data_IF_806345324170
#
_entry.id   IF_806345324170
#
_cell.length_a   1.000
_cell.length_b   1.000
_cell.length_c   1.000
_cell.angle_alpha   90.00
_cell.angle_beta   90.00
_cell.angle_gamma   90.00
#
_symmetry.space_group_name_H-M   'P 1'
#
loop_
_entity.id
_entity.type
_entity.pdbx_description
1 polymer ?
#
# COMPACT_ATOMS: atom_id res chain seq x y z
N UNK A 1 24.49 14.50 29.55
CA UNK A 1 24.45 14.15 30.86
C UNK A 1 24.07 12.45 30.92
N UNK A 2 25.21 12.56 32.14
CA UNK A 2 25.54 11.18 32.45
C UNK A 2 23.47 10.20 33.14
N UNK A 3 23.21 9.49 32.86
CA UNK A 3 21.78 8.77 33.10
C UNK A 3 22.24 8.30 34.40
N UNK A 4 21.18 8.47 35.00
CA UNK A 4 20.92 8.35 36.81
C UNK A 4 20.94 6.72 36.89
N UNK A 5 21.41 5.75 37.79
CA UNK A 5 21.49 4.93 37.92
C UNK A 5 20.20 4.05 37.47
N UNK A 6 18.77 4.77 38.10
CA UNK A 6 17.57 4.18 38.11
C UNK A 6 16.83 4.69 35.84
N UNK A 7 17.62 5.35 35.41
CA UNK A 7 17.36 5.82 34.31
C UNK A 7 18.27 4.58 33.10
N UNK A 8 19.45 4.04 33.67
CA UNK A 8 19.97 2.58 32.95
C UNK A 8 19.38 1.96 33.27
N UNK A 9 18.14 1.62 33.93
CA UNK A 9 17.70 0.16 34.47
C UNK A 9 16.40 0.17 33.24
N UNK A 10 15.67 1.81 33.40
CA UNK A 10 14.66 2.05 32.69
C UNK A 10 14.97 2.08 31.41
N UNK A 11 15.87 2.59 31.10
CA UNK A 11 16.33 2.50 28.93
C UNK A 11 16.84 1.14 28.97
N UNK A 12 17.34 0.45 29.74
CA UNK A 12 17.40 -1.30 29.70
C UNK A 12 16.53 -1.70 29.55
N UNK A 13 14.88 -1.56 30.42
CA UNK A 13 14.02 -2.52 29.84
C UNK A 13 13.36 -2.28 28.94
N UNK A 14 13.22 -1.19 27.86
CA UNK A 14 12.36 -0.18 27.11
C UNK A 14 13.31 -0.97 25.92
N UNK A 15 14.41 -1.22 25.85
CA UNK A 15 15.26 -1.83 24.83
C UNK A 15 14.99 -3.25 24.71
N UNK A 16 14.92 -4.15 26.29
CA UNK A 16 14.71 -5.36 25.76
C UNK A 16 13.27 -5.43 25.25
N UNK A 17 12.17 -4.33 25.72
CA UNK A 17 10.59 -4.85 25.35
C UNK A 17 10.61 -4.51 23.87
N UNK A 18 11.30 -3.12 23.07
CA UNK A 18 11.72 -2.73 21.81
C UNK A 18 11.83 -4.28 20.93
N UNK A 19 12.92 -4.82 21.52
CA UNK A 19 13.59 -6.05 20.99
C UNK A 19 12.60 -7.60 21.00
N UNK A 20 11.95 -7.21 21.53
CA UNK A 20 10.81 -8.67 22.32
C UNK A 20 9.68 -8.21 20.70
N UNK A 21 9.24 -7.05 20.81
CA UNK A 21 8.33 -6.36 19.90
C UNK A 21 9.21 -6.51 18.44
N UNK A 22 10.09 -6.21 17.92
CA UNK A 22 10.43 -6.30 16.59
C UNK A 22 10.82 -7.48 16.17
N UNK A 23 11.26 -8.81 17.37
CA UNK A 23 11.41 -10.18 16.85
C UNK A 23 9.99 -10.43 16.51
N UNK A 24 8.82 -10.34 17.37
CA UNK A 24 7.63 -10.92 17.50
C UNK A 24 7.08 -9.86 15.98
N UNK A 25 7.59 -8.83 15.66
CA UNK A 25 6.65 -8.14 14.75
C UNK A 25 7.39 -8.65 13.17
N UNK A 26 8.57 -9.22 13.45
CA UNK A 26 9.43 -9.40 11.88
C UNK A 26 9.54 -10.93 11.67
N UNK A 27 9.09 -11.83 13.13
CA UNK A 27 9.29 -13.35 12.92
C UNK A 27 7.73 -14.18 11.74
N UNK A 28 7.00 -13.60 11.47
CA UNK A 28 5.80 -13.93 10.70
C UNK A 28 6.56 -14.08 9.23
N UNK A 29 7.55 -12.32 8.90
CA UNK A 29 8.06 -12.54 7.71
C UNK A 29 9.04 -13.26 7.14
N UNK A 30 9.74 -14.00 8.51
CA UNK A 30 10.93 -14.91 8.82
C UNK A 30 10.70 -16.31 8.16
N UNK A 31 9.37 -16.54 8.95
CA UNK A 31 9.04 -17.86 8.87
C UNK A 31 8.53 -17.95 7.33
N UNK A 32 7.23 -16.90 6.53
CA UNK A 32 7.18 -16.76 4.75
C UNK A 32 7.92 -17.13 4.67
N UNK A 33 9.34 -16.61 4.50
CA UNK A 33 10.96 -16.27 3.71
C UNK A 33 11.16 -17.76 3.95
N UNK A 34 11.77 -18.29 5.08
CA UNK A 34 11.67 -19.48 5.56
C UNK A 34 10.95 -20.72 4.63
N UNK A 35 9.83 -21.05 4.85
CA UNK A 35 8.71 -21.88 4.15
C UNK A 35 8.95 -21.72 2.42
N UNK A 36 8.79 -20.64 1.98
CA UNK A 36 9.07 -19.94 0.57
C UNK A 36 10.61 -21.13 0.00
N UNK A 37 11.22 -21.09 1.07
CA UNK A 37 12.93 -21.37 0.24
C UNK A 37 13.00 -23.25 0.51
N UNK A 38 11.91 -23.88 1.19
CA UNK A 38 11.81 -24.91 1.49
C UNK A 38 10.91 -25.58 0.22
N UNK A 39 11.14 -27.38 0.40
CA UNK A 39 10.47 -28.06 -0.84
C UNK A 39 8.92 -28.17 -0.10
N UNK A 40 8.03 -28.28 -0.84
CA UNK A 40 6.81 -28.22 -1.21
C UNK A 40 6.16 -29.32 -0.24
N UNK A 41 6.71 -30.82 -0.06
CA UNK A 41 6.42 -31.94 0.45
C UNK A 41 6.78 -31.84 1.24
N UNK A 42 8.00 -31.40 2.24
CA UNK A 42 8.52 -31.58 3.22
C UNK A 42 8.10 -30.05 3.80
N UNK A 43 7.51 -29.14 3.43
CA UNK A 43 6.21 -28.16 4.32
C UNK A 43 5.36 -28.50 4.56
N UNK A 44 4.52 -29.79 4.12
CA UNK A 44 3.38 -30.68 4.44
C UNK A 44 3.70 -31.41 5.61
N UNK A 45 4.99 -31.17 6.07
CA UNK A 45 4.98 -32.23 7.07
C UNK A 45 4.93 -31.37 8.84
N UNK A 46 4.82 -30.30 8.44
CA UNK A 46 5.14 -29.16 9.52
C UNK A 46 5.99 -29.07 10.19
N UNK A 47 6.57 -28.29 11.42
CA UNK A 47 7.88 -28.35 12.10
C UNK A 47 9.06 -27.41 11.44
N UNK A 48 8.10 -26.58 10.62
CA UNK A 48 9.38 -25.21 9.89
C UNK A 48 9.19 -24.27 10.54
N UNK A 49 9.79 -23.31 11.27
CA UNK A 49 10.05 -22.58 12.28
C UNK A 49 10.52 -21.40 11.78
N UNK A 50 12.23 -21.68 11.99
CA UNK A 50 13.43 -21.06 11.87
C UNK A 50 14.32 -21.26 10.19
N UNK A 51 14.48 -22.35 10.03
CA UNK A 51 15.09 -22.74 8.81
C UNK A 51 14.51 -23.55 8.16
N UNK A 52 14.92 -23.70 6.39
CA UNK A 52 14.06 -24.64 5.93
C UNK A 52 15.09 -26.06 6.07
N UNK A 53 14.18 -27.33 6.33
CA UNK A 53 14.75 -28.80 6.36
C UNK A 53 15.62 -29.10 5.16
N UNK A 54 15.25 -28.22 4.09
CA UNK A 54 15.46 -28.35 2.48
C UNK A 54 15.59 -27.66 1.51
N UNK A 55 16.64 -26.87 1.60
CA UNK A 55 16.63 -25.48 0.97
C UNK A 55 16.29 -25.88 -0.91
N UNK A 56 15.08 -25.49 -1.50
CA UNK A 56 14.80 -25.43 -2.57
C UNK A 56 14.22 -24.07 -3.06
N UNK A 57 14.77 -23.51 -4.52
CA UNK A 57 14.61 -22.92 -4.99
C UNK A 57 13.07 -22.79 -6.35
N UNK A 58 12.65 -24.15 -5.81
CA UNK A 58 11.58 -24.41 -7.13
C UNK A 58 10.31 -23.80 -6.87
N UNK A 59 9.94 -23.22 -5.69
CA UNK A 59 8.81 -22.22 -5.84
C UNK A 59 8.95 -21.37 -6.48
N UNK A 60 10.19 -20.55 -6.41
CA UNK A 60 10.36 -19.31 -7.04
C UNK A 60 10.09 -19.49 -8.65
N UNK A 61 11.03 -20.18 -8.51
CA UNK A 61 11.33 -21.02 -10.08
C UNK A 61 9.66 -21.14 -10.93
N UNK A 62 9.14 -21.24 -9.98
CA UNK A 62 6.94 -22.14 -10.73
C UNK A 62 6.55 -20.41 -10.34
N UNK A 63 7.06 -19.74 -9.43
CA UNK A 63 5.79 -18.32 -9.03
C UNK A 63 6.41 -17.58 -10.69
N UNK A 64 8.04 -17.26 -10.84
CA UNK A 64 8.59 -16.39 -12.29
C UNK A 64 8.17 -17.69 -13.95
N UNK A 65 8.17 -18.50 -13.68
CA UNK A 65 7.57 -19.08 -14.72
C UNK A 65 5.98 -19.02 -15.41
N UNK A 66 5.08 -18.64 -13.80
CA UNK A 66 3.49 -18.19 -13.73
C UNK A 66 3.36 -16.92 -14.54
N UNK A 67 3.15 -16.65 -16.15
CA UNK A 67 2.66 -15.64 -16.58
C UNK A 67 1.78 -14.52 -15.76
N UNK A 68 0.48 -15.51 -15.36
CA UNK A 68 -0.54 -14.48 -15.01
C UNK A 68 0.32 -14.16 -13.54
N UNK A 69 1.16 -14.60 -12.84
CA UNK A 69 1.53 -13.85 -11.59
C UNK A 69 3.05 -12.95 -12.31
N UNK A 70 3.65 -12.76 -13.15
CA UNK A 70 4.41 -12.24 -13.77
C UNK A 70 3.40 -10.49 -14.32
N UNK A 71 2.18 -11.31 -15.31
CA UNK A 71 1.06 -10.11 -15.51
C UNK A 71 0.69 -9.46 -14.04
N UNK A 72 0.52 -9.94 -13.23
CA UNK A 72 -0.01 -9.48 -12.04
C UNK A 72 0.39 -8.12 -11.17
N UNK A 73 1.53 -9.25 -11.29
CA UNK A 73 3.21 -8.07 -10.85
C UNK A 73 3.14 -6.63 -11.56
N UNK A 74 2.97 -6.70 -12.77
CA UNK A 74 3.50 -5.55 -13.56
C UNK A 74 2.05 -4.90 -13.68
N UNK A 75 0.78 -5.18 -13.66
CA UNK A 75 -0.38 -4.30 -13.15
C UNK A 75 -0.49 -3.66 -11.99
N UNK A 76 0.08 -4.30 -10.88
CA UNK A 76 0.24 -3.72 -9.49
C UNK A 76 1.37 -2.94 -9.42
N UNK A 77 2.63 -2.77 -10.39
CA UNK A 77 3.16 -1.71 -10.60
C UNK A 77 2.83 -0.17 -11.40
N UNK A 78 1.79 -0.63 -12.17
CA UNK A 78 1.74 0.32 -13.24
C UNK A 78 0.40 0.62 -12.56
N UNK A 79 -0.57 -0.02 -12.01
CA UNK A 79 -1.48 0.65 -10.72
C UNK A 79 -0.77 1.70 -9.60
N UNK A 80 0.02 1.06 -9.31
CA UNK A 80 0.82 1.79 -8.24
C UNK A 80 1.46 3.43 -8.65
N UNK A 81 1.59 3.20 -9.55
CA UNK A 81 2.90 4.16 -10.40
C UNK A 81 1.64 5.36 -10.82
N UNK A 82 0.87 4.78 -11.71
CA UNK A 82 -0.23 5.73 -12.31
C UNK A 82 -1.33 5.93 -11.23
N UNK A 83 -1.94 5.28 -10.89
CA UNK A 83 -2.68 5.57 -9.16
C UNK A 83 -2.26 6.70 -8.48
N UNK A 84 -0.95 6.30 -7.84
CA UNK A 84 0.18 7.41 -6.94
C UNK A 84 0.35 8.80 -7.54
N UNK A 85 0.40 8.88 -8.87
CA UNK A 85 1.06 10.28 -9.62
C UNK A 85 -0.56 10.85 -9.89
N UNK A 86 -1.44 10.32 -10.45
CA UNK A 86 -2.70 10.79 -10.57
C UNK A 86 -3.89 11.39 -9.23
N UNK A 87 -3.42 10.77 -8.32
CA UNK A 87 -3.90 10.96 -7.15
C UNK A 87 -3.43 12.33 -6.50
N UNK A 88 -2.56 12.34 -6.22
CA UNK A 88 -1.01 13.16 -5.94
C UNK A 88 -1.74 14.48 -6.72
N UNK A 89 -1.27 14.57 -8.12
CA UNK A 89 -1.25 15.79 -8.92
C UNK A 89 -2.84 16.72 -8.85
N UNK A 90 -3.86 15.44 -9.17
CA UNK A 90 -5.20 15.78 -8.65
C UNK A 90 -5.73 16.42 -7.71
N UNK A 91 -5.26 15.71 -6.38
CA UNK A 91 -5.31 16.16 -4.95
C UNK A 91 -4.62 17.58 -4.74
N UNK A 92 -3.45 17.83 -5.42
CA UNK A 92 -2.64 18.73 -5.61
C UNK A 92 -3.66 19.98 -5.70
N UNK A 93 -3.55 20.14 -6.89
CA UNK A 93 -4.57 21.19 -7.99
C UNK A 93 -5.65 21.24 -7.04
N UNK A 94 -6.39 20.47 -6.38
CA UNK A 94 -7.87 21.05 -5.50
C UNK A 94 -7.84 21.64 -4.23
N UNK A 95 -6.45 21.19 -3.45
CA UNK A 95 -5.87 21.42 -2.20
C UNK A 95 -5.29 22.69 -2.35
N UNK A 96 -4.72 22.82 -3.87
CA UNK A 96 -4.22 24.85 -4.62
C UNK A 96 -5.15 25.51 -3.99
N UNK A 97 -6.48 25.26 -4.76
CA UNK A 97 -7.75 26.30 -4.85
C UNK A 97 -8.07 26.34 -3.31
N UNK A 98 -8.49 24.89 -2.26
CA UNK A 98 -9.15 25.11 -1.17
C UNK A 98 -7.72 26.41 -0.21
N UNK A 99 -6.80 26.15 -0.39
CA UNK A 99 -5.94 26.83 0.49
C UNK A 99 -5.82 28.17 0.20
N UNK A 100 -6.79 29.35 -0.83
CA UNK A 100 -6.69 30.26 -0.96
C UNK A 100 -7.84 31.05 -0.34
N UNK A 101 -7.40 32.53 0.36
CA UNK A 101 -8.44 32.72 1.02
C UNK A 101 -9.81 33.34 0.26
N UNK A 102 -9.51 33.75 -1.00
CA UNK A 102 -10.18 34.00 -2.06
C UNK A 102 -11.36 33.21 -2.58
N UNK A 103 -11.79 32.11 -2.21
CA UNK A 103 -12.26 31.01 -3.18
C UNK A 103 -13.62 31.15 -1.98
N UNK A 104 -14.90 31.76 -3.34
CA UNK A 104 -15.58 32.06 -3.06
C UNK A 104 -16.71 30.47 -2.12
N UNK A 105 -16.95 30.60 -1.41
CA UNK A 105 -17.64 29.68 -0.99
C UNK A 105 -16.94 28.21 0.04
N UNK A 106 -15.52 28.81 -0.06
CA UNK A 106 -14.72 27.84 0.70
C UNK A 106 -15.09 27.32 2.29
N UNK A 107 -15.61 27.66 2.48
CA UNK A 107 -16.59 27.04 4.06
C UNK A 107 -17.18 25.89 3.62
N UNK A 108 -18.17 26.34 2.34
CA UNK A 108 -19.30 25.32 1.86
C UNK A 108 -18.47 23.77 1.07
N UNK A 109 -17.51 24.06 0.55
CA UNK A 109 -17.17 23.15 -0.14
C UNK A 109 -15.91 22.26 1.00
N UNK A 110 -15.40 23.05 1.87
CA UNK A 110 -14.95 22.19 2.98
C UNK A 110 -15.76 21.52 3.86
N UNK A 111 -16.81 22.11 4.46
CA UNK A 111 -17.73 21.37 4.96
C UNK A 111 -18.53 19.90 4.02
N UNK A 112 -18.32 19.80 2.69
CA UNK A 112 -18.96 18.85 1.90
C UNK A 112 -18.13 17.96 1.69
N UNK A 113 -16.85 17.99 1.53
CA UNK A 113 -15.61 17.50 2.12
C UNK A 113 -15.61 16.48 2.62
N UNK A 114 -15.33 17.04 3.67
CA UNK A 114 -15.36 16.38 5.33
C UNK A 114 -16.72 15.64 5.56
N UNK A 115 -17.89 15.99 5.06
CA UNK A 115 -19.31 14.82 4.49
C UNK A 115 -18.62 13.79 3.96
N UNK A 116 -18.25 13.39 3.38
CA UNK A 116 -18.02 12.64 2.23
C UNK A 116 -16.89 11.82 3.02
N UNK A 117 -15.94 12.23 3.93
CA UNK A 117 -15.03 11.44 4.36
C UNK A 117 -15.47 10.71 5.75
N UNK A 118 -16.76 10.41 6.26
CA UNK A 118 -17.10 10.10 7.14
C UNK A 118 -18.41 9.18 6.48
N UNK A 119 -19.07 9.96 5.54
CA UNK A 119 -20.46 9.54 4.96
C UNK A 119 -19.99 8.85 3.72
N UNK A 120 -20.40 7.60 3.21
CA UNK A 120 -20.14 7.09 1.96
C UNK A 120 -21.67 6.58 1.60
N UNK A 121 -21.76 6.03 0.38
CA UNK A 121 -22.90 5.42 -0.07
C UNK A 121 -23.13 3.72 -0.23
N UNK A 122 -21.91 3.20 0.10
CA UNK A 122 -21.48 1.50 0.99
C UNK A 122 -21.51 1.10 -0.46
N UNK A 123 -20.93 0.08 -0.11
CA UNK A 123 -20.52 -0.92 -1.41
C UNK A 123 -21.41 -1.35 -2.64
N UNK A 124 -22.84 -1.94 -2.01
CA UNK A 124 -23.56 -1.65 -3.41
C UNK A 124 -24.06 -0.48 -4.24
N UNK A 125 -24.54 0.84 -3.58
CA UNK A 125 -24.62 1.92 -4.47
C UNK A 125 -23.34 2.26 -5.25
N UNK A 126 -21.75 2.22 -4.39
CA UNK A 126 -20.83 2.20 -5.51
C UNK A 126 -20.42 1.62 -6.35
N UNK A 127 -21.24 -0.14 -6.52
CA UNK A 127 -20.61 -1.13 -7.24
C UNK A 127 -21.77 -0.90 -8.53
N UNK A 128 -22.98 -0.34 -8.12
CA UNK A 128 -24.07 0.41 -9.20
C UNK A 128 -23.48 1.44 -9.96
N UNK A 129 -23.21 2.30 -9.48
CA UNK A 129 -22.49 3.80 -9.90
C UNK A 129 -21.14 3.23 -10.74
N UNK A 130 -20.03 2.55 -10.64
CA UNK A 130 -19.28 1.76 -11.46
C UNK A 130 -19.63 1.46 -12.68
N UNK A 131 -20.75 0.37 -12.83
CA UNK A 131 -21.33 -0.36 -13.54
C UNK A 131 -22.00 0.14 -14.70
N UNK A 132 -22.65 1.34 -13.94
CA UNK A 132 -23.38 2.54 -14.85
C UNK A 132 -22.36 3.12 -15.61
N UNK A 133 -21.42 3.57 -15.29
CA UNK A 133 -20.62 4.62 -16.04
C UNK A 133 -19.95 3.33 -16.77
N UNK A 134 -19.68 2.55 -17.13
CA UNK A 134 -19.18 1.53 -18.02
C UNK A 134 -17.88 1.36 -17.66
N UNK A 135 -16.77 1.40 -16.43
CA UNK A 135 -15.55 0.97 -15.86
C UNK A 135 -15.77 0.13 -15.55
N UNK A 136 -16.80 -1.24 -15.25
CA UNK A 136 -16.47 -2.45 -14.97
C UNK A 136 -15.39 -3.11 -15.95
N UNK A 137 -14.89 -3.91 -15.11
CA UNK A 137 -13.72 -4.98 -16.13
C UNK A 137 -12.19 -4.03 -16.76
N UNK A 138 -12.39 -3.09 -16.49
CA UNK A 138 -11.33 -1.63 -16.96
C UNK A 138 -9.84 -1.73 -15.79
N UNK A 139 -8.50 -0.82 -16.10
CA UNK A 139 -8.14 -0.38 -15.43
C UNK A 139 -8.26 0.80 -14.67
N UNK A 140 -8.80 1.52 -15.65
CA UNK A 140 -9.38 2.52 -14.61
C UNK A 140 -10.07 2.55 -13.44
N UNK A 141 -10.63 1.42 -13.17
CA UNK A 141 -11.68 0.95 -12.12
C UNK A 141 -10.92 1.38 -10.81
N UNK A 142 -9.46 0.81 -10.97
CA UNK A 142 -8.33 0.97 -9.95
C UNK A 142 -8.08 2.42 -9.16
N UNK A 143 -7.78 2.77 -10.27
CA UNK A 143 -7.41 3.87 -10.14
C UNK A 143 -8.55 5.60 -9.64
N UNK A 144 -9.65 5.60 -10.93
CA UNK A 144 -10.36 7.01 -10.57
C UNK A 144 -10.88 6.70 -9.26
N UNK A 145 -11.80 5.90 -9.26
CA UNK A 145 -12.40 6.16 -8.00
C UNK A 145 -11.59 6.63 -6.81
N UNK A 146 -10.90 6.53 -6.94
CA UNK A 146 -9.84 6.95 -5.59
C UNK A 146 -8.87 8.51 -5.91
N UNK A 147 -8.81 8.83 -6.78
CA UNK A 147 -8.37 10.11 -7.13
C UNK A 147 -7.83 11.25 -6.18
N UNK A 148 -9.05 11.16 -5.57
CA UNK A 148 -9.02 12.89 -4.69
C UNK A 148 -9.58 11.93 -2.89
N UNK A 149 -8.20 12.12 -2.28
CA UNK A 149 -8.24 11.38 -0.48
C UNK A 149 -8.80 13.13 0.35
N UNK A 150 -9.70 12.90 0.80
CA UNK A 150 -10.38 14.64 1.41
C UNK A 150 -8.73 14.62 2.63
N UNK A 151 -8.58 13.24 3.05
CA UNK A 151 -7.74 13.36 4.16
C UNK A 151 -5.87 13.74 3.76
N UNK A 152 -6.08 13.76 2.31
CA UNK A 152 -4.55 13.97 1.61
C UNK A 152 -4.58 15.51 1.33
N UNK A 153 -6.09 16.15 0.79
CA UNK A 153 -6.36 17.64 0.34
C UNK A 153 -5.72 18.46 1.36
N UNK A 154 -6.32 17.91 3.28
CA UNK A 154 -6.25 18.46 3.84
C UNK A 154 -5.00 18.74 4.30
N UNK A 155 -3.82 17.44 4.46
CA UNK A 155 -2.66 17.77 4.82
C UNK A 155 -2.25 19.02 3.83
N UNK A 156 -2.14 18.65 1.96
CA UNK A 156 -1.98 20.03 1.21
C UNK A 156 -2.02 20.85 0.98
N UNK A 157 -3.57 21.71 1.55
CA UNK A 157 -3.78 22.78 2.12
C UNK A 157 -3.32 23.35 3.27
N UNK A 158 -2.93 22.70 3.94
CA UNK A 158 -2.43 22.75 5.80
C UNK A 158 -0.71 23.69 5.28
N UNK A 159 -0.18 22.73 4.41
CA UNK A 159 1.15 22.75 4.26
C UNK A 159 1.18 23.83 3.01
N UNK A 160 0.20 24.21 2.10
CA UNK A 160 0.10 25.52 1.22
C UNK A 160 -0.02 26.69 2.08
N UNK A 161 -1.08 26.60 3.35
CA UNK A 161 -1.50 27.89 3.65
C UNK A 161 0.07 28.24 4.21
N UNK A 162 1.08 27.11 4.90
CA UNK A 162 2.03 27.38 5.86
C UNK A 162 3.27 28.12 5.06
N UNK A 163 3.10 28.35 3.78
CA UNK A 163 4.28 28.94 2.65
C UNK A 163 3.93 30.20 2.91
N UNK A 164 5.00 31.30 3.02
CA UNK A 164 4.86 32.31 2.83
C UNK A 164 4.20 33.17 2.02
N UNK A 165 3.05 34.38 2.06
CA UNK A 165 2.21 34.58 1.18
C UNK A 165 3.35 35.32 0.02
N UNK A 166 4.89 36.36 0.84
CA UNK A 166 5.19 36.83 -0.07
C UNK A 166 6.13 36.21 -1.46
N UNK A 167 5.87 34.82 -1.16
CA UNK A 167 6.69 34.26 -2.81
C UNK A 167 5.93 33.95 -3.67
N UNK A 168 4.45 33.90 -3.26
CA UNK A 168 3.19 34.35 -4.25
C UNK A 168 2.75 35.93 -4.98
N UNK A 169 2.92 36.33 -4.11
CA UNK A 169 2.84 37.46 -4.07
C UNK A 169 3.74 38.12 -5.09
N UNK A 170 5.20 37.71 -5.09
CA UNK A 170 6.10 38.43 -5.73
C UNK A 170 6.26 37.68 -7.50
N UNK A 171 5.74 36.07 -7.39
CA UNK A 171 5.50 35.58 -8.75
C UNK A 171 4.56 36.52 -9.53
N UNK A 172 3.48 36.53 -8.84
CA UNK A 172 2.54 37.46 -9.32
C UNK A 172 2.46 38.70 -9.96
N UNK A 173 3.61 39.50 -9.11
CA UNK A 173 3.95 40.85 -9.54
C UNK A 173 4.66 40.54 -10.66
N UNK A 174 5.65 39.40 -11.01
CA UNK A 174 6.77 38.99 -12.47
C UNK A 174 6.04 38.22 -13.30
N UNK A 175 4.12 38.38 -12.98
CA UNK A 175 3.65 37.83 -14.21
C UNK A 175 2.65 36.53 -14.04
N UNK A 176 3.60 35.98 -13.49
CA UNK A 176 2.92 34.52 -12.98
C UNK A 176 1.56 34.35 -12.85
N UNK A 177 0.45 33.62 -13.69
CA UNK A 177 -0.71 32.89 -13.09
C UNK A 177 -0.93 31.87 -12.17
N UNK A 178 -1.91 31.82 -11.65
CA UNK A 178 -2.47 30.66 -10.99
C UNK A 178 -1.85 29.53 -10.96
N UNK A 179 -1.56 28.76 -12.15
CA UNK A 179 -1.08 27.55 -12.57
C UNK A 179 0.34 27.54 -12.70
N UNK A 180 1.04 29.09 -13.02
CA UNK A 180 2.52 29.55 -12.89
C UNK A 180 3.13 29.39 -11.40
N UNK A 181 2.21 30.07 -10.27
CA UNK A 181 2.78 29.99 -9.00
C UNK A 181 2.35 28.80 -8.53
N UNK A 182 1.47 27.66 -8.57
CA UNK A 182 1.25 26.37 -8.52
C UNK A 182 2.66 25.39 -8.87
N UNK A 183 2.41 25.40 -9.91
CA UNK A 183 3.49 24.26 -10.73
C UNK A 183 5.47 24.86 -10.46
N UNK A 184 5.72 26.56 -10.73
CA UNK A 184 6.48 27.09 -10.48
C UNK A 184 7.31 27.27 -8.96
N UNK A 185 6.39 27.13 -8.03
CA UNK A 185 6.56 27.92 -6.37
C UNK A 185 5.78 26.95 -5.68
N UNK A 186 4.86 26.24 -5.23
CA UNK A 186 3.90 25.94 -4.51
C UNK A 186 4.57 24.01 -4.68
N UNK A 187 4.49 23.50 -5.67
CA UNK A 187 4.80 22.63 -5.68
C UNK A 187 5.93 21.73 -5.78
N UNK A 188 7.39 22.76 -6.16
CA UNK A 188 8.69 22.65 -5.58
C UNK A 188 8.88 22.83 -4.17
N UNK A 189 8.27 23.67 -3.44
CA UNK A 189 8.27 24.26 -1.83
C UNK A 189 7.81 22.79 -1.55
N UNK A 190 7.05 21.85 -1.90
CA UNK A 190 5.99 21.04 -1.15
C UNK A 190 6.64 19.49 -1.29
N UNK A 191 7.67 19.73 -1.66
CA UNK A 191 8.52 18.37 -1.50
C UNK A 191 8.83 17.59 -0.44
N UNK A 192 8.82 17.48 0.42
CA UNK A 192 8.69 16.76 1.63
C UNK A 192 7.27 16.52 1.79
N UNK A 193 5.84 17.04 2.12
CA UNK A 193 4.98 16.65 1.88
C UNK A 193 4.09 15.66 0.71
N UNK A 194 4.60 16.18 -0.41
CA UNK A 194 4.53 15.39 -1.70
C UNK A 194 4.99 13.89 -1.02
N UNK A 195 6.18 14.20 -0.92
CA UNK A 195 6.68 12.89 -0.94
C UNK A 195 6.14 11.79 0.62
N UNK A 196 5.74 12.39 1.53
CA UNK A 196 5.15 11.87 2.11
C UNK A 196 3.27 11.31 1.98
N UNK A 197 3.23 11.99 1.40
CA UNK A 197 1.48 11.50 0.89
C UNK A 197 1.38 10.56 -0.51
N UNK A 198 2.57 11.08 -1.78
CA UNK A 198 2.60 9.68 -2.14
C UNK A 198 3.18 8.48 -1.44
N UNK A 199 3.90 8.25 -0.57
CA UNK A 199 4.45 6.77 -0.26
C UNK A 199 3.10 6.51 0.41
N UNK A 200 2.29 7.04 1.69
CA UNK A 200 0.91 6.55 1.70
C UNK A 200 0.19 6.16 0.90
N UNK A 201 -0.40 6.81 -0.55
CA UNK A 201 -0.99 6.15 -1.44
C UNK A 201 -0.55 5.59 -2.31
N UNK A 202 0.82 5.07 -2.57
CA UNK A 202 1.28 4.38 -3.43
C UNK A 202 1.36 2.53 -2.11
N UNK A 203 1.64 2.84 -1.23
CA UNK A 203 1.18 1.76 -0.22
C UNK A 203 -0.46 1.17 -0.73
N UNK A 204 -1.12 2.12 -0.17
CA UNK A 204 -2.61 2.01 -0.48
C UNK A 204 -2.69 1.06 -1.74
N UNK A 205 -2.64 1.75 -2.93
CA UNK A 205 -2.89 1.08 -4.00
C UNK A 205 -1.94 -0.42 -4.48
N UNK A 206 -0.53 -0.72 -3.95
CA UNK A 206 -0.13 -1.90 -3.80
C UNK A 206 -0.85 -2.83 -2.65
N UNK A 207 -1.44 -2.28 -1.56
CA UNK A 207 -2.06 -3.86 -1.28
C UNK A 207 -3.34 -3.73 -1.42
N UNK A 208 -3.92 -2.64 -1.86
CA UNK A 208 -5.73 -2.89 -2.30
C UNK A 208 -6.08 -4.27 -3.61
N UNK A 209 -6.12 -5.32 -2.71
CA UNK A 209 -6.82 -6.46 -3.25
C UNK A 209 -8.44 -6.75 -3.76
N UNK A 210 -8.79 -5.36 -2.57
CA UNK A 210 -10.24 -6.03 -2.89
C UNK A 210 -10.96 -5.48 -4.31
N UNK A 211 -10.79 -4.04 -3.98
CA UNK A 211 -11.26 -3.19 -5.30
C UNK A 211 -11.41 -3.99 -6.68
N UNK A 212 -9.91 -4.45 -7.09
CA UNK A 212 -9.76 -5.49 -8.16
C UNK A 212 -10.48 -6.35 -8.00
N UNK A 213 -11.15 -7.49 -6.94
CA UNK A 213 -11.70 -8.52 -6.31
C UNK A 213 -13.16 -8.16 -6.99
N UNK A 214 -13.87 -7.30 -7.08
CA UNK A 214 -15.49 -7.22 -7.35
C UNK A 214 -15.39 -6.13 -8.55
N UNK A 215 -14.53 -5.54 -9.52
CA UNK A 215 -14.56 -4.76 -10.47
C UNK A 215 -14.38 -5.27 -11.79
N UNK A 216 -13.39 -5.98 -11.55
CA UNK A 216 -12.13 -6.99 -12.63
C UNK A 216 -12.75 -8.30 -12.35
N UNK A 217 -13.26 -8.82 -13.83
CA UNK A 217 -13.36 -10.27 -14.31
C UNK A 217 -12.31 -10.82 -15.00
N UNK A 218 -11.64 -9.99 -15.80
CA UNK A 218 -10.47 -10.31 -16.40
C UNK A 218 -9.25 -10.90 -15.64
N UNK A 219 -8.70 -12.00 -15.81
CA UNK A 219 -7.83 -12.47 -15.23
C UNK A 219 -5.88 -11.32 -15.46
N UNK A 220 -6.01 -10.99 -16.48
CA UNK A 220 -4.77 -10.19 -17.46
C UNK A 220 -4.61 -8.96 -16.56
N UNK A 221 -5.96 -8.37 -15.70
CA UNK A 221 -6.09 -6.76 -15.47
C UNK A 221 -5.96 -7.63 -13.42
N UNK A 222 -5.37 -8.44 -12.92
CA UNK A 222 -5.95 -8.42 -11.46
C UNK A 222 -4.28 -8.23 -11.13
N UNK A 223 -4.29 -7.35 -10.70
CA UNK A 223 -2.97 -7.26 -9.28
C UNK A 223 -2.13 -8.49 -8.71
N UNK A 224 -1.11 -8.40 -8.30
CA UNK A 224 -0.56 -9.33 -7.70
C UNK A 224 -1.36 -10.05 -6.32
N UNK A 225 -1.78 -8.55 -5.56
CA UNK A 225 -2.38 -9.07 -4.40
C UNK A 225 -3.56 -9.56 -4.10
N UNK A 226 -4.66 -9.02 -5.24
CA UNK A 226 -5.73 -10.00 -5.67
C UNK A 226 -5.78 -11.34 -5.81
N UNK A 227 -4.24 -11.84 -6.79
CA UNK A 227 -3.84 -13.23 -7.24
C UNK A 227 -3.58 -13.77 -5.41
N UNK A 228 -2.53 -13.08 -4.92
CA UNK A 228 -2.57 -13.98 -3.89
C UNK A 228 -3.21 -14.25 -2.72
N UNK A 229 -4.26 -12.84 -2.67
CA UNK A 229 -5.50 -13.37 -1.88
C UNK A 229 -6.27 -14.29 -2.15
N UNK A 230 -6.72 -14.37 -3.50
CA UNK A 230 -7.37 -16.12 -3.93
C UNK A 230 -6.54 -17.50 -3.90
N UNK A 231 -5.18 -17.50 -3.68
CA UNK A 231 -4.60 -18.43 -3.45
C UNK A 231 -4.28 -18.75 -1.97
N UNK A 232 -4.69 -17.85 -1.15
CA UNK A 232 -4.41 -17.90 -0.06
C UNK A 232 -5.87 -18.28 0.43
N UNK A 233 -6.91 -18.18 -0.09
CA UNK A 233 -8.02 -18.24 0.17
C UNK A 233 -8.58 -19.89 -0.20
N UNK A 234 -7.85 -20.02 -1.26
CA UNK A 234 -8.01 -21.11 -2.26
C UNK A 234 -7.38 -22.61 -1.69
N UNK A 235 -5.93 -21.85 -0.54
CA UNK A 235 -5.37 -23.12 0.25
C UNK A 235 -6.30 -23.46 1.68
N UNK A 236 -7.17 -22.47 1.97
CA UNK A 236 -8.00 -22.43 3.07
C UNK A 236 -9.10 -23.17 3.04
N UNK A 237 -9.33 -23.54 1.90
CA UNK A 237 -10.86 -24.47 1.38
C UNK A 237 -10.43 -25.57 1.36
N UNK A 238 -9.06 -25.70 0.57
CA UNK A 238 -8.65 -27.09 0.45
C UNK A 238 -8.13 -27.52 1.67
N UNK A 239 -7.72 -26.74 2.46
CA UNK A 239 -7.07 -27.71 4.38
C UNK A 239 -8.62 -28.02 4.86
N UNK A 240 -9.82 -27.07 4.41
CA UNK A 240 -10.97 -27.07 5.57
C UNK A 240 -11.62 -29.03 5.09
N UNK A 241 -11.42 -28.95 3.39
CA UNK A 241 -12.15 -30.27 2.86
C UNK A 241 -11.63 -31.60 3.03
N UNK A 242 -10.09 -31.29 3.17
CA UNK A 242 -9.51 -32.27 3.49
C UNK A 242 -9.53 -32.94 5.34
N UNK A 243 -10.48 -31.93 5.59
CA UNK A 243 -10.65 -32.17 7.05
C UNK A 243 -11.99 -32.86 7.69
N UNK A 244 -12.84 -33.03 6.21
CA UNK A 244 -14.09 -33.37 6.39
C UNK A 244 -14.15 -34.99 5.36
N UNK A 245 -13.22 -35.31 4.91
CA UNK A 245 -13.90 -36.59 4.03
C UNK A 245 -11.97 -37.02 4.22
N UNK A 246 -11.98 -38.26 5.56
CA UNK A 246 -10.71 -38.99 5.93
C UNK A 246 -11.10 -40.21 5.32
N UNK A 247 -12.07 -40.46 4.26
CA UNK A 247 -11.93 -41.50 3.81
C UNK A 247 -11.54 -41.69 1.92
N UNK A 248 -11.41 -40.72 1.71
CA UNK A 248 -11.34 -40.20 0.15
C UNK A 248 -9.53 -39.93 0.04
N UNK A 249 -9.45 -40.02 0.91
CA UNK A 249 -7.01 -40.11 1.22
C UNK A 249 -6.39 -40.30 -0.02
N UNK A 250 -7.27 -41.29 -0.74
CA UNK A 250 -6.26 -42.57 -1.43
C UNK A 250 -6.04 -41.64 -3.28
N UNK A 251 -7.68 -41.52 -3.68
CA UNK A 251 -6.84 -41.00 -4.87
C UNK A 251 -6.81 -39.06 -5.40
N UNK A 252 -6.52 -38.61 -4.35
CA UNK A 252 -5.98 -37.15 -4.62
C UNK A 252 -4.37 -36.49 -4.38
N UNK A 253 -4.14 -37.51 -3.99
CA UNK A 253 -2.57 -37.20 -3.50
C UNK A 253 -1.82 -37.36 -4.60
N UNK A 254 -1.96 -37.69 -6.12
CA UNK A 254 -1.15 -37.37 -6.94
C UNK A 254 -1.45 -36.16 -7.99
N UNK A 255 -2.23 -35.91 -8.13
CA UNK A 255 -2.42 -34.53 -8.50
C UNK A 255 -1.72 -33.38 -7.37
N UNK A 256 -1.57 -33.30 -5.69
CA UNK A 256 -1.74 -32.72 -4.85
C UNK A 256 -0.26 -32.38 -4.71
N UNK A 257 0.96 -33.22 -5.51
CA UNK A 257 1.73 -32.22 -5.57
C UNK A 257 3.07 -31.65 -5.56
N UNK A 258 2.05 -30.36 -6.03
CA UNK A 258 2.27 -29.35 -5.87
C UNK A 258 1.50 -28.16 -4.80
N UNK A 259 1.65 -28.17 -3.61
CA UNK A 259 2.77 -26.95 -2.81
C UNK A 259 1.66 -25.98 -2.93
N UNK A 260 0.76 -25.73 -1.87
CA UNK A 260 -0.51 -24.85 -1.88
C UNK A 260 0.27 -23.56 -1.15
N UNK A 261 0.79 -24.49 0.29
CA UNK A 261 1.16 -23.52 1.07
C UNK A 261 2.76 -22.89 1.38
N UNK A 262 3.96 -23.66 0.47
CA UNK A 262 4.74 -23.25 0.19
C UNK A 262 4.97 -21.91 -1.05
N UNK A 263 4.42 -22.58 -1.98
CA UNK A 263 4.25 -21.41 -3.09
C UNK A 263 3.16 -20.20 -3.12
N UNK A 264 2.36 -19.93 -2.11
CA UNK A 264 1.83 -19.31 -1.35
C UNK A 264 2.56 -18.17 -0.34
N UNK A 265 3.33 -19.15 0.11
CA UNK A 265 4.50 -18.20 0.91
C UNK A 265 5.45 -17.69 -0.25
N UNK A 266 5.94 -18.31 -1.26
CA UNK A 266 6.53 -17.01 -1.93
C UNK A 266 6.19 -16.59 -3.35
N UNK A 267 4.58 -16.50 -3.31
CA UNK A 267 4.03 -15.57 -4.21
C UNK A 267 4.13 -14.54 -3.23
N UNK A 268 3.87 -14.40 -1.91
CA UNK A 268 3.66 -13.40 -0.51
C UNK A 268 5.04 -13.06 -1.06
N UNK A 269 6.38 -13.55 -0.55
CA UNK A 269 7.53 -12.48 -0.56
C UNK A 269 7.62 -11.75 -1.81
N UNK A 270 7.75 -12.43 -3.00
CA UNK A 270 7.24 -11.78 -4.21
C UNK A 270 6.73 -10.24 -4.38
N UNK A 271 5.60 -10.62 -3.72
CA UNK A 271 4.72 -9.21 -3.56
C UNK A 271 5.32 -8.19 -2.19
N UNK A 272 6.13 -8.94 -1.14
CA UNK A 272 6.53 -7.90 -0.26
C UNK A 272 7.94 -7.26 -0.17
N UNK A 273 8.61 -8.13 -1.18
CA UNK A 273 10.22 -7.91 -1.33
C UNK A 273 10.14 -6.53 -1.64
N UNK A 274 9.42 -6.14 -3.11
CA UNK A 274 9.53 -4.50 -3.68
C UNK A 274 9.41 -3.53 -2.86
N UNK A 275 8.41 -3.71 -1.61
CA UNK A 275 7.72 -2.72 -0.80
C UNK A 275 8.96 -2.43 0.16
N UNK A 276 9.71 -3.54 0.61
CA UNK A 276 11.01 -3.53 1.31
C UNK A 276 12.16 -2.70 1.07
N UNK A 277 12.30 -2.93 -0.37
CA UNK A 277 13.33 -2.05 -0.89
C UNK A 277 13.00 -0.78 -0.89
N UNK A 278 11.85 0.08 -1.41
CA UNK A 278 11.26 0.85 -1.28
C UNK A 278 11.24 1.87 -0.31
N UNK A 279 11.04 1.25 0.73
CA UNK A 279 10.83 1.58 2.28
C UNK A 279 12.14 2.32 2.88
N UNK A 280 13.89 2.48 2.64
CA UNK A 280 14.58 2.74 2.86
C UNK A 280 14.79 3.98 2.46
N UNK A 281 14.84 4.23 0.95
CA UNK A 281 14.57 5.79 0.09
C UNK A 281 13.75 6.08 0.52
N UNK A 282 12.21 5.92 1.26
CA UNK A 282 11.26 6.75 1.67
C UNK A 282 11.12 7.11 2.97
N UNK A 283 11.73 6.42 4.10
CA UNK A 283 12.37 6.61 5.33
C UNK A 283 12.92 8.24 5.34
N UNK A 284 14.22 8.19 4.21
CA UNK A 284 15.05 9.61 4.67
C UNK A 284 13.97 11.14 4.48
N UNK A 285 13.18 10.71 3.43
CA UNK A 285 12.18 11.75 3.40
C UNK A 285 11.05 11.81 5.00
N UNK A 286 10.54 10.96 5.23
CA UNK A 286 9.71 10.98 6.22
C UNK A 286 10.62 11.90 7.74
N UNK A 287 11.73 10.76 7.74
CA UNK A 287 12.55 11.93 9.05
C UNK A 287 12.72 13.28 8.77
N UNK A 288 12.71 13.67 7.83
CA UNK A 288 13.18 15.64 7.54
C UNK A 288 11.51 15.96 7.14
N UNK A 289 11.11 15.19 7.08
CA UNK A 289 9.11 16.20 6.90
C UNK A 289 8.99 16.14 8.69
N UNK A 290 8.43 15.75 9.35
CA UNK A 290 8.59 14.88 10.68
C UNK A 290 9.19 16.73 11.43
N UNK A 291 10.45 16.20 11.42
CA UNK A 291 11.66 17.04 12.20
C UNK A 291 11.28 18.53 11.50
N UNK A 292 10.59 18.97 10.35
CA UNK A 292 10.27 20.37 9.84
C UNK A 292 8.75 20.89 10.89
N UNK A 293 8.16 19.43 10.88
CA UNK A 293 6.40 19.67 11.62
C UNK A 293 6.62 20.11 12.87
N UNK A 294 7.66 19.21 13.60
CA UNK A 294 7.97 19.16 15.40
C UNK A 294 9.02 20.55 15.76
N UNK A 295 9.57 21.29 14.24
CA UNK A 295 10.10 22.62 14.89
C UNK A 295 9.28 24.06 14.82
N UNK A 296 7.73 23.16 15.11
CA UNK A 296 7.09 24.72 15.62
C UNK A 296 6.87 24.75 17.04
N UNK A 297 8.21 25.10 17.42
CA UNK A 297 8.54 26.18 18.66
C UNK A 297 9.06 26.79 18.52
#
# INVERSE_FOLDING_TARGET
MKLSAGDRVLVTVIYILLAILAFLSFYPFWNAGVISFNNGTDTMRGGITFWPRQFSLENYSVVFQDSRLINGFVISVLRTVIGTFAAIAATAVFAYGMSKSELMGRKFYMVFCIITMYFSGGLIPSFLLIRELGMFNSFWVMVIPGLISVWNMIIFRTFFKGIPAGLEESARIDGCSNWGVLLRIVLPLSGPVIATLSLFTAVYHWNDWFTPSIYLSNVDLMPIQTKLQQILNSNIMSEQMAQLDAAAQGRMNKMRAVTTKSLSMATMMVATIPILCVYPFLQKYFVKGVMVGSLKE
#
